data_IF_502750096765
#
_entry.id   IF_502750096765
#
_cell.length_a   1.000
_cell.length_b   1.000
_cell.length_c   1.000
_cell.angle_alpha   90.00
_cell.angle_beta   90.00
_cell.angle_gamma   90.00
#
_symmetry.space_group_name_H-M   'P 1'
#
loop_
_entity.id
_entity.type
_entity.pdbx_description
1 polymer ?
#
# COMPACT_ATOMS: atom_id res chain seq x y z
N UNK A 1 57.17 29.54 -40.46
CA UNK A 1 55.18 29.49 -40.13
C UNK A 1 55.41 27.93 -40.18
N UNK A 2 54.70 27.77 -38.67
CA UNK A 2 53.86 26.11 -38.32
C UNK A 2 54.58 25.65 -37.01
N UNK A 3 54.08 26.06 -35.48
CA UNK A 3 53.39 25.90 -34.92
C UNK A 3 53.31 24.22 -35.14
N UNK A 4 53.09 23.07 -34.17
CA UNK A 4 52.58 23.49 -32.37
C UNK A 4 52.67 22.08 -32.04
N UNK A 5 53.60 22.15 -30.61
CA UNK A 5 54.06 21.13 -29.42
C UNK A 5 52.54 20.36 -29.21
N UNK A 6 52.21 19.33 -29.46
CA UNK A 6 51.07 18.79 -28.84
C UNK A 6 51.38 17.84 -27.06
N UNK A 7 50.57 18.65 -26.85
CA UNK A 7 50.21 18.13 -25.60
C UNK A 7 49.40 16.87 -25.32
N UNK A 8 49.99 15.94 -24.69
CA UNK A 8 48.38 14.60 -24.32
C UNK A 8 48.40 14.82 -22.71
N UNK A 9 47.21 14.68 -22.81
CA UNK A 9 46.85 15.18 -21.57
C UNK A 9 45.21 13.80 -21.70
N UNK A 10 45.82 12.87 -20.44
CA UNK A 10 44.60 11.69 -20.73
C UNK A 10 43.99 12.36 -19.87
N UNK A 11 42.64 12.69 -19.53
CA UNK A 11 41.43 12.84 -19.02
C UNK A 11 40.95 11.61 -18.92
N UNK A 12 41.07 10.95 -17.15
CA UNK A 12 40.34 9.72 -16.86
C UNK A 12 38.88 10.39 -16.68
N UNK A 13 37.66 10.16 -17.64
CA UNK A 13 36.45 10.60 -17.40
C UNK A 13 35.74 8.82 -17.50
N UNK A 14 35.55 9.14 -15.78
CA UNK A 14 35.32 7.73 -15.40
C UNK A 14 33.71 8.03 -15.35
N UNK A 15 32.75 7.22 -16.08
CA UNK A 15 31.45 7.57 -16.23
C UNK A 15 30.46 7.30 -15.34
N UNK A 16 29.77 8.66 -15.25
CA UNK A 16 28.58 8.78 -14.47
C UNK A 16 27.66 7.74 -14.90
N UNK A 17 27.47 6.96 -14.54
CA UNK A 17 25.68 6.14 -14.30
C UNK A 17 24.69 7.07 -14.00
N UNK A 18 24.25 7.78 -15.82
CA UNK A 18 22.77 8.21 -16.09
C UNK A 18 22.03 6.95 -15.95
N UNK A 19 21.17 7.37 -14.76
CA UNK A 19 19.42 6.66 -14.84
C UNK A 19 19.02 7.58 -15.77
N UNK A 20 18.61 6.93 -16.97
CA UNK A 20 17.62 7.08 -18.11
C UNK A 20 16.49 6.59 -17.60
N UNK A 21 15.55 7.71 -17.66
CA UNK A 21 14.01 7.67 -17.31
C UNK A 21 13.78 7.59 -18.76
N UNK A 22 13.57 5.92 -19.63
CA UNK A 22 13.37 6.02 -20.67
C UNK A 22 11.60 5.80 -20.53
N UNK A 23 10.88 7.10 -21.02
CA UNK A 23 9.41 7.11 -20.99
C UNK A 23 8.83 6.84 -22.89
N UNK A 24 8.82 5.65 -22.69
CA UNK A 24 7.78 4.88 -23.71
C UNK A 24 6.28 5.24 -23.90
N UNK A 25 5.80 6.22 -24.96
CA UNK A 25 4.53 6.41 -25.05
C UNK A 25 3.92 4.94 -25.81
N UNK A 26 2.81 3.94 -24.97
CA UNK A 26 1.64 3.29 -25.39
C UNK A 26 0.80 3.09 -24.29
N UNK A 27 -0.50 3.51 -24.93
CA UNK A 27 -2.07 2.78 -24.58
C UNK A 27 -1.97 4.26 -23.11
N UNK A 28 -3.11 4.21 -23.34
CA UNK A 28 -4.36 4.61 -21.84
C UNK A 28 -5.00 3.49 -21.31
N UNK A 29 -4.06 2.68 -20.39
CA UNK A 29 -4.58 1.89 -19.26
C UNK A 29 -4.44 3.32 -18.05
N UNK A 30 -4.81 3.48 -17.38
CA UNK A 30 -4.97 3.76 -16.17
C UNK A 30 -4.16 3.40 -15.37
N UNK A 31 -3.24 3.89 -15.49
CA UNK A 31 -1.91 3.45 -14.77
C UNK A 31 -2.13 3.97 -13.39
N UNK A 32 -2.72 2.88 -12.43
CA UNK A 32 -2.88 2.68 -10.98
C UNK A 32 -1.36 3.14 -10.60
N UNK A 33 -1.55 4.45 -9.75
CA UNK A 33 -0.15 4.62 -9.50
C UNK A 33 0.12 3.50 -8.35
N UNK A 34 1.25 3.36 -8.58
CA UNK A 34 1.96 2.25 -7.51
C UNK A 34 2.95 2.38 -6.74
N UNK A 35 3.07 2.05 -5.51
CA UNK A 35 4.82 2.13 -4.94
C UNK A 35 5.29 0.58 -5.10
N UNK A 36 6.62 1.05 -5.34
CA UNK A 36 7.16 -0.68 -5.18
C UNK A 36 8.08 -0.97 -3.62
N UNK A 37 8.00 -1.62 -2.59
CA UNK A 37 8.87 -1.88 -1.53
C UNK A 37 9.43 -3.21 -1.64
N UNK A 38 11.08 -3.08 -2.06
CA UNK A 38 12.04 -4.34 -1.97
C UNK A 38 13.02 -4.37 -1.79
N UNK A 39 13.70 -5.48 -1.20
CA UNK A 39 14.98 -5.84 -0.65
C UNK A 39 15.60 -7.06 -1.37
N UNK A 40 16.32 -7.72 -1.12
CA UNK A 40 16.90 -8.99 -1.23
C UNK A 40 15.93 -10.05 -0.93
N UNK A 41 15.23 -10.29 -0.02
CA UNK A 41 14.40 -11.33 0.49
C UNK A 41 12.47 -11.28 -0.14
N UNK A 42 12.47 -9.95 -0.08
CA UNK A 42 10.87 -9.71 -0.60
C UNK A 42 10.97 -8.35 -1.59
N UNK A 43 9.70 -8.77 -2.39
CA UNK A 43 9.11 -7.38 -3.10
C UNK A 43 7.84 -7.40 -2.85
N UNK A 44 7.17 -6.22 -2.77
CA UNK A 44 5.82 -5.61 -2.60
C UNK A 44 5.47 -5.06 -3.68
N UNK A 45 3.92 -4.97 -3.71
CA UNK A 45 3.71 -3.61 -4.90
C UNK A 45 2.25 -3.04 -4.31
N UNK A 46 2.40 -1.86 -3.53
CA UNK A 46 1.07 -1.63 -3.03
C UNK A 46 0.09 -0.41 -3.82
N UNK A 47 -1.03 -0.75 -4.34
CA UNK A 47 -1.64 0.26 -4.95
C UNK A 47 -2.33 1.11 -3.99
N UNK A 48 -3.17 2.24 -4.45
CA UNK A 48 -4.51 2.72 -3.47
C UNK A 48 -5.45 1.66 -2.71
N UNK A 49 -5.47 0.67 -3.31
CA UNK A 49 -6.61 -0.73 -2.67
C UNK A 49 -5.51 -1.31 -1.56
N UNK A 50 -4.72 -0.95 -1.99
CA UNK A 50 -3.72 -1.74 -0.30
C UNK A 50 -2.24 -2.88 -1.58
N UNK A 51 -1.88 -3.71 -0.49
CA UNK A 51 -1.26 -4.06 -0.96
C UNK A 51 -1.49 -5.36 -2.31
N UNK A 52 -0.98 -5.58 -3.64
CA UNK A 52 -1.41 -5.97 -4.75
C UNK A 52 -0.08 -7.54 -5.17
N UNK A 53 0.86 -7.48 -4.23
CA UNK A 53 1.55 -8.17 -4.52
C UNK A 53 2.55 -8.44 -3.53
N UNK A 54 3.48 -9.63 -3.18
CA UNK A 54 3.86 -9.77 -2.25
C UNK A 54 4.85 -11.14 -2.52
N UNK A 55 6.25 -11.13 -2.85
CA UNK A 55 6.66 -12.68 -3.37
C UNK A 55 8.39 -12.22 -2.89
N UNK A 56 9.11 -13.45 -2.79
CA UNK A 56 10.33 -13.95 -3.03
C UNK A 56 11.02 -13.32 -4.04
N UNK A 57 11.84 -12.10 -4.30
CA UNK A 57 12.29 -11.83 -5.45
C UNK A 57 13.38 -13.08 -5.81
N UNK A 58 13.85 -13.52 -4.97
CA UNK A 58 14.85 -15.18 -4.92
C UNK A 58 14.33 -16.55 -5.70
N UNK A 59 12.21 -16.22 -5.33
CA UNK A 59 12.05 -17.68 -5.59
C UNK A 59 12.16 -18.02 -7.24
N UNK A 60 12.68 -18.97 -7.83
CA UNK A 60 13.03 -19.42 -8.99
C UNK A 60 11.69 -19.72 -9.98
N UNK A 61 10.70 -20.62 -8.32
CA UNK A 61 9.65 -20.70 -9.26
C UNK A 61 8.31 -19.76 -9.57
N UNK A 62 8.81 -18.23 -8.97
CA UNK A 62 7.95 -17.29 -9.23
C UNK A 62 6.42 -17.43 -8.12
N UNK A 63 6.68 -17.77 -6.87
CA UNK A 63 5.78 -17.96 -6.40
C UNK A 63 5.36 -16.41 -5.75
N UNK A 64 3.96 -16.40 -5.92
CA UNK A 64 3.18 -15.01 -5.62
C UNK A 64 2.05 -15.30 -4.78
N UNK A 65 2.13 -14.77 -3.09
CA UNK A 65 1.67 -14.85 -2.05
C UNK A 65 -0.02 -14.11 -1.95
N UNK A 66 -0.07 -13.05 -2.69
CA UNK A 66 -1.13 -12.47 -3.16
C UNK A 66 -1.70 -12.57 -4.57
N UNK A 67 -2.72 -13.22 -4.30
CA UNK A 67 -3.94 -13.41 -5.26
C UNK A 67 -4.01 -12.21 -6.62
N UNK A 68 -5.28 -12.50 -6.88
CA UNK A 68 -6.07 -11.51 -8.02
C UNK A 68 -6.52 -10.15 -7.02
N UNK A 69 -6.45 -10.30 -5.72
CA UNK A 69 -6.85 -9.16 -5.22
C UNK A 69 -5.80 -8.46 -3.74
N UNK A 70 -5.88 -7.77 -4.36
CA UNK A 70 -5.48 -6.81 -2.95
C UNK A 70 -5.43 -6.88 -1.00
N UNK A 71 -4.81 -6.82 -0.81
CA UNK A 71 -4.97 -7.54 0.79
C UNK A 71 -5.12 -5.84 1.51
N UNK A 72 -5.04 -5.75 2.80
CA UNK A 72 -5.45 -4.56 3.71
C UNK A 72 -6.02 -3.44 3.19
N UNK A 73 -7.29 -4.01 2.45
CA UNK A 73 -8.18 -2.91 2.10
C UNK A 73 -9.32 -2.72 3.17
N UNK A 74 -9.33 -1.87 4.37
CA UNK A 74 -10.05 -1.79 5.62
C UNK A 74 -11.13 -1.41 5.37
N UNK A 75 -12.36 -1.74 6.51
CA UNK A 75 -13.65 -0.92 6.30
C UNK A 75 -13.86 -0.66 7.97
N UNK A 76 -14.31 -0.01 8.08
CA UNK A 76 -14.64 0.83 9.89
C UNK A 76 -15.58 1.20 9.62
N UNK A 77 -16.81 1.36 10.92
CA UNK A 77 -17.97 1.43 11.10
C UNK A 77 -17.80 2.26 12.39
N UNK A 78 -17.96 3.85 12.34
CA UNK A 78 -18.10 4.26 13.96
C UNK A 78 -19.55 5.35 14.08
N UNK A 79 -19.20 5.99 15.28
CA UNK A 79 -20.70 6.82 15.10
C UNK A 79 -20.08 8.09 16.08
N UNK A 80 -20.61 9.21 15.91
CA UNK A 80 -20.75 10.70 16.48
C UNK A 80 -21.74 11.04 17.64
N UNK A 81 -21.21 10.90 18.83
CA UNK A 81 -22.22 11.06 19.62
C UNK A 81 -22.91 10.09 20.14
N UNK A 82 -22.30 8.60 19.70
CA UNK A 82 -23.43 7.92 20.20
C UNK A 82 -24.83 7.83 19.10
N UNK A 83 -24.82 8.37 18.01
CA UNK A 83 -25.87 9.04 16.97
C UNK A 83 -26.07 7.27 16.08
N UNK A 84 -25.82 7.57 14.75
CA UNK A 84 -26.24 6.97 13.85
C UNK A 84 -25.14 6.23 13.45
N UNK A 85 -24.93 4.94 13.43
CA UNK A 85 -23.53 4.23 12.97
C UNK A 85 -23.32 4.59 11.28
N UNK A 86 -22.56 4.62 11.17
CA UNK A 86 -21.58 5.43 9.59
C UNK A 86 -20.44 4.67 9.36
N UNK A 87 -20.15 4.34 7.89
CA UNK A 87 -19.27 3.94 7.30
C UNK A 87 -18.49 4.75 7.17
N UNK A 88 -16.61 4.48 7.41
CA UNK A 88 -15.73 5.39 6.57
C UNK A 88 -15.55 4.61 5.08
N UNK A 89 -16.39 5.69 4.32
CA UNK A 89 -15.94 5.41 2.81
C UNK A 89 -14.83 5.76 2.45
N UNK A 90 -14.02 5.18 1.56
CA UNK A 90 -13.00 4.85 1.52
C UNK A 90 -12.04 5.82 -0.05
N UNK A 91 -12.90 7.05 -0.15
CA UNK A 91 -13.23 7.97 -1.46
C UNK A 91 -12.22 9.05 -1.36
N UNK A 92 -10.79 9.18 -0.31
CA UNK A 92 -10.59 10.73 -0.70
C UNK A 92 -8.73 9.95 -0.72
N UNK A 93 -8.30 8.88 -1.39
CA UNK A 93 -7.37 8.11 -0.78
C UNK A 93 -5.85 8.91 -2.00
N UNK A 94 -5.02 8.96 -1.13
CA UNK A 94 -3.62 9.52 -1.97
C UNK A 94 -2.06 8.70 -1.32
N UNK A 95 -1.19 8.68 -2.15
CA UNK A 95 -0.14 8.12 -1.61
C UNK A 95 0.78 9.21 -0.59
N UNK A 96 1.53 8.62 0.13
CA UNK A 96 2.94 9.67 1.05
C UNK A 96 3.89 8.61 0.88
N UNK A 97 5.50 9.05 0.80
CA UNK A 97 6.17 8.05 1.00
C UNK A 97 6.78 8.91 2.29
N UNK A 98 7.85 7.68 2.81
CA UNK A 98 8.16 7.99 3.94
C UNK A 98 9.71 7.75 3.69
N UNK A 99 10.66 8.24 3.02
CA UNK A 99 11.46 7.58 2.53
C UNK A 99 11.52 6.59 1.58
N UNK A 100 12.95 5.92 1.54
CA UNK A 100 12.58 4.46 0.44
C UNK A 100 12.05 3.22 1.10
N UNK A 101 11.88 3.38 2.51
CA UNK A 101 11.27 1.75 2.75
C UNK A 101 9.71 1.92 3.07
N UNK A 102 9.26 3.00 3.45
CA UNK A 102 7.87 2.54 3.23
C UNK A 102 6.93 3.97 2.96
N UNK A 103 5.88 3.45 2.48
CA UNK A 103 4.62 4.25 1.94
C UNK A 103 3.13 3.91 2.52
N UNK A 104 2.79 4.90 2.84
CA UNK A 104 0.78 5.29 3.01
C UNK A 104 0.45 5.63 2.32
N UNK A 105 -0.52 4.98 2.28
CA UNK A 105 -2.27 5.53 1.93
C UNK A 105 -2.81 5.95 2.94
N UNK A 106 -2.97 7.30 2.08
CA UNK A 106 -3.88 8.54 3.24
C UNK A 106 -5.12 8.87 2.67
N UNK A 107 -6.50 8.45 3.55
CA UNK A 107 -7.97 8.72 3.09
C UNK A 107 -8.17 9.69 3.91
N UNK A 108 -8.13 11.01 3.42
CA UNK A 108 -9.09 12.20 4.03
C UNK A 108 -8.97 13.22 3.04
N UNK A 109 -10.14 13.89 3.28
CA UNK A 109 -10.87 14.87 2.93
C UNK A 109 -10.96 15.63 3.58
N UNK A 110 -11.16 17.43 3.32
CA UNK A 110 -11.63 18.68 4.47
C UNK A 110 -12.84 17.99 4.32
N UNK A 111 -13.75 17.92 5.63
CA UNK A 111 -15.24 17.88 6.10
C UNK A 111 -15.54 16.37 6.42
N UNK A 112 -14.34 15.54 6.33
CA UNK A 112 -14.64 14.34 6.93
C UNK A 112 -13.62 14.21 8.17
N UNK A 113 -15.09 13.24 9.07
CA UNK A 113 -15.37 13.49 10.41
C UNK A 113 -13.43 12.76 10.85
N UNK A 114 -12.87 11.64 9.73
CA UNK A 114 -12.27 10.51 10.43
C UNK A 114 -10.89 10.30 8.85
N UNK A 115 -9.69 10.61 9.71
CA UNK A 115 -8.57 10.68 8.76
C UNK A 115 -8.00 9.09 8.98
N UNK A 116 -7.87 8.31 8.07
CA UNK A 116 -7.17 7.22 8.39
C UNK A 116 -6.00 6.59 7.52
N UNK A 117 -5.07 6.25 7.96
CA UNK A 117 -3.84 6.13 7.25
C UNK A 117 -3.22 4.43 7.45
N UNK A 118 -3.13 4.02 6.08
CA UNK A 118 -2.70 2.98 6.17
C UNK A 118 -1.40 2.48 5.78
N UNK A 119 -0.09 2.10 6.82
CA UNK A 119 1.09 2.59 6.26
C UNK A 119 1.72 1.02 5.91
N UNK A 120 2.66 0.85 5.16
CA UNK A 120 3.29 -0.24 4.25
C UNK A 120 4.77 -0.30 4.63
N UNK A 121 5.39 -0.75 5.72
CA UNK A 121 6.87 -0.21 5.98
C UNK A 121 7.78 -2.36 5.38
N UNK A 122 8.63 -1.72 4.93
CA UNK A 122 9.40 -2.72 4.29
C UNK A 122 10.57 -3.19 5.75
N UNK A 123 10.58 -4.12 5.85
CA UNK A 123 11.73 -4.89 6.91
C UNK A 123 12.32 -5.52 6.52
N UNK A 124 13.93 -6.25 6.69
CA UNK A 124 14.70 -7.16 6.15
C UNK A 124 14.10 -8.61 6.29
N UNK A 125 12.48 -8.79 6.84
CA UNK A 125 11.74 -10.14 6.75
C UNK A 125 10.42 -10.24 6.55
N UNK A 126 9.77 -8.59 6.16
CA UNK A 126 8.53 -8.73 6.01
C UNK A 126 8.02 -7.10 5.46
N UNK A 127 6.75 -7.25 5.15
CA UNK A 127 6.09 -5.87 4.81
C UNK A 127 5.40 -5.45 6.14
N UNK A 128 5.90 -4.87 6.80
CA UNK A 128 4.85 -4.37 8.49
C UNK A 128 4.05 -3.72 7.86
N UNK A 129 2.16 -3.72 8.20
CA UNK A 129 1.00 -2.81 8.02
C UNK A 129 0.35 -2.39 9.39
N UNK A 130 0.56 -0.79 9.08
CA UNK A 130 -0.16 -0.14 10.28
C UNK A 130 -1.48 0.53 9.66
N UNK A 131 -2.37 0.58 10.93
CA UNK A 131 -3.51 1.40 10.47
C UNK A 131 -3.49 3.01 11.59
N UNK A 132 -3.38 3.31 11.16
CA UNK A 132 -3.68 4.92 12.23
C UNK A 132 -5.16 5.49 12.05
N UNK A 133 -5.66 5.47 12.94
CA UNK A 133 -7.18 6.37 12.34
C UNK A 133 -7.27 7.65 13.78
N UNK A 134 -7.50 8.67 13.00
CA UNK A 134 -7.49 9.73 13.67
C UNK A 134 -8.96 10.58 13.74
N UNK A 135 -9.43 11.16 14.38
CA UNK A 135 -10.17 11.77 14.54
C UNK A 135 -10.21 13.29 14.33
N UNK A 136 -10.72 13.61 12.98
CA UNK A 136 -10.93 15.54 12.94
C UNK A 136 -11.88 16.03 13.78
N UNK A 137 -12.99 15.50 14.86
CA UNK A 137 -13.75 16.26 14.98
C UNK A 137 -13.51 16.46 16.54
N UNK A 138 -14.33 17.63 17.19
CA UNK A 138 -13.94 18.16 18.31
C UNK A 138 -14.62 16.77 19.46
N UNK A 139 -15.65 16.37 18.72
CA UNK A 139 -16.50 15.63 19.65
C UNK A 139 -16.17 14.13 19.64
N UNK A 140 -16.52 13.57 20.38
CA UNK A 140 -16.37 12.12 20.82
C UNK A 140 -16.61 11.13 19.94
N UNK A 141 -16.12 10.66 19.08
CA UNK A 141 -16.17 9.20 18.39
C UNK A 141 -16.14 8.09 18.72
N UNK A 142 -16.87 7.03 18.51
CA UNK A 142 -16.72 5.72 18.64
C UNK A 142 -15.77 4.97 17.73
N UNK A 143 -15.54 3.93 18.03
CA UNK A 143 -15.07 2.60 16.83
C UNK A 143 -15.77 1.49 17.11
N UNK A 144 -16.74 1.02 16.08
CA UNK A 144 -17.57 -0.17 15.98
C UNK A 144 -16.47 -1.12 15.50
N UNK A 145 -16.76 -1.31 14.34
CA UNK A 145 -16.27 -2.54 14.00
C UNK A 145 -15.03 -1.85 13.23
N UNK A 146 -13.85 -3.20 13.13
CA UNK A 146 -12.49 -2.14 11.97
C UNK A 146 -12.14 -3.84 11.55
N UNK A 147 -12.43 -3.90 10.52
CA UNK A 147 -12.09 -5.14 9.48
C UNK A 147 -10.80 -4.78 8.63
N UNK A 148 -10.00 -5.98 8.48
CA UNK A 148 -9.23 -5.86 7.27
C UNK A 148 -9.16 -6.85 6.73
N UNK A 149 -9.24 -6.79 5.06
CA UNK A 149 -9.48 -7.35 4.27
C UNK A 149 -8.15 -8.33 3.52
N UNK A 150 -7.70 -9.78 3.87
CA UNK A 150 -6.09 -10.55 3.72
C UNK A 150 -7.49 -11.83 2.75
N UNK A 151 -7.48 -11.44 1.64
CA UNK A 151 -8.27 -12.75 1.03
C UNK A 151 -7.33 -13.81 0.18
N UNK A 152 -6.81 -14.75 0.51
CA UNK A 152 -6.07 -15.82 0.22
C UNK A 152 -6.63 -16.27 -1.57
N UNK A 153 -5.61 -16.69 -1.94
CA UNK A 153 -5.71 -17.02 -3.41
C UNK A 153 -6.89 -18.02 -4.18
N UNK A 154 -7.18 -18.79 -3.23
CA UNK A 154 -8.31 -19.71 -3.24
C UNK A 154 -9.48 -19.49 -2.93
N UNK A 155 -10.01 -18.62 -2.36
CA UNK A 155 -10.94 -18.36 -1.88
C UNK A 155 -12.78 -17.95 -3.33
N UNK A 156 -13.61 -18.65 -3.49
CA UNK A 156 -14.51 -18.14 -4.36
C UNK A 156 -15.24 -16.79 -3.76
N UNK A 157 -15.72 -15.89 -4.66
CA UNK A 157 -16.82 -15.02 -4.44
C UNK A 157 -17.47 -14.81 -4.06
N UNK A 158 -18.20 -16.37 -3.80
CA UNK A 158 -19.06 -16.78 -2.94
C UNK A 158 -18.91 -16.48 -1.81
N UNK A 159 -17.72 -17.07 -0.72
CA UNK A 159 -17.08 -16.87 0.16
C UNK A 159 -16.43 -16.18 0.94
N UNK A 160 -16.03 -15.06 -0.16
CA UNK A 160 -15.81 -13.82 0.73
C UNK A 160 -16.24 -13.05 1.11
N UNK A 161 -17.66 -12.88 1.88
CA UNK A 161 -18.84 -12.17 2.31
C UNK A 161 -18.16 -12.66 3.51
N UNK A 162 -17.47 -11.45 4.40
CA UNK A 162 -17.63 -11.41 6.04
C UNK A 162 -18.90 -11.80 6.79
N UNK A 163 -19.69 -11.19 5.90
CA UNK A 163 -21.45 -11.63 6.47
C UNK A 163 -21.90 -12.75 5.58
N UNK A 164 -22.67 -13.57 5.90
CA UNK A 164 -23.79 -14.77 5.17
C UNK A 164 -24.41 -13.58 5.53
N UNK A 165 -25.71 -14.61 5.04
CA UNK A 165 -27.27 -14.30 5.25
C UNK A 165 -27.87 -14.29 6.93
N UNK A 166 -27.05 -15.21 7.39
CA UNK A 166 -27.05 -15.00 8.78
C UNK A 166 -26.40 -15.18 9.82
N UNK A 167 -25.34 -13.73 9.35
CA UNK A 167 -24.23 -13.27 10.26
C UNK A 167 -23.21 -13.23 9.78
N UNK A 168 -21.92 -12.32 10.59
CA UNK A 168 -20.45 -12.69 10.53
C UNK A 168 -19.97 -14.28 10.45
N UNK A 169 -19.33 -14.47 9.03
CA UNK A 169 -18.43 -16.25 8.98
C UNK A 169 -17.31 -15.77 10.05
N UNK A 170 -17.57 -16.82 11.38
CA UNK A 170 -16.73 -16.76 12.36
C UNK A 170 -15.05 -17.52 12.09
N UNK A 171 -15.23 -18.25 10.84
CA UNK A 171 -13.47 -18.39 10.25
C UNK A 171 -12.84 -17.48 9.88
N UNK A 172 -13.64 -16.31 9.64
CA UNK A 172 -12.82 -14.89 9.22
C UNK A 172 -12.47 -13.81 10.38
N UNK A 173 -13.19 -13.90 12.04
CA UNK A 173 -12.80 -13.17 12.68
C UNK A 173 -11.98 -13.59 13.73
N UNK A 174 -10.78 -13.00 13.61
CA UNK A 174 -9.52 -13.12 14.65
C UNK A 174 -9.82 -11.76 15.75
N UNK A 175 -10.97 -12.26 16.79
CA UNK A 175 -11.00 -11.22 18.04
C UNK A 175 -9.42 -10.79 18.50
N UNK A 176 -8.75 -10.10 18.31
CA UNK A 176 -8.02 -9.73 19.38
C UNK A 176 -8.17 -8.34 20.34
N UNK A 177 -8.72 -8.55 21.93
CA UNK A 177 -9.16 -8.08 22.63
C UNK A 177 -8.04 -7.36 23.50
N UNK A 178 -7.42 -6.29 23.07
CA UNK A 178 -6.21 -5.34 23.39
C UNK A 178 -6.63 -4.86 24.75
N UNK A 179 -6.07 -5.13 26.04
CA UNK A 179 -5.86 -5.34 27.41
C UNK A 179 -5.60 -4.02 27.72
#
# INVERSE_FOLDING_TARGET
MKKKNKKLIICLLTLALSATCHILPSNAQVQRKSCTLKNNEIAGVITLDGLTLLADPSDSAGGIIIGDRSWGRTHLMYTIEGKNWLQHDAYNKSFVTYGDTAVGIIDYGSGMPLKMEQKYTLTDQGINFDILIESKMQFPVKIGDLAVHFPTRNIPRAWTAWRTGTGENPEYIDEYIFD
#
